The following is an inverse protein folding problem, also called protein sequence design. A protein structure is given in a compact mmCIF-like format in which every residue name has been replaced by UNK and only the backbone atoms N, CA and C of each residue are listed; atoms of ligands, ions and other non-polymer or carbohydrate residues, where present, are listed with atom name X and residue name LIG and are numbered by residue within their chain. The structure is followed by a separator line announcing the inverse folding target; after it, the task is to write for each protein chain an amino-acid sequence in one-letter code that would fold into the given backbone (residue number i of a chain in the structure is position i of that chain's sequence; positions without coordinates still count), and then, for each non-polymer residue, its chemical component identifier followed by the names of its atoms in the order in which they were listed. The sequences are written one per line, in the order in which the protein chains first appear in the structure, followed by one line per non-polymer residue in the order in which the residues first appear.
data_IF_796248857298
#
_entry.id   IF_796248857298
#
_cell.length_a   1.000
_cell.length_b   1.000
_cell.length_c   1.000
_cell.angle_alpha   90.00
_cell.angle_beta   90.00
_cell.angle_gamma   90.00
#
_symmetry.space_group_name_H-M   'P 1'
#
loop_
_entity.id
_entity.type
_entity.pdbx_description
1 polymer ?
#
# COMPACT_ATOMS: atom_id res chain seq x y z
N UNK A 1 15.80 -4.06 17.37
CA UNK A 1 14.62 -4.34 17.15
C UNK A 1 13.62 -4.23 15.60
N UNK A 2 13.24 -5.16 15.75
CA UNK A 2 12.15 -4.72 14.22
C UNK A 2 10.95 -4.48 14.23
N UNK A 3 10.42 -4.34 13.60
CA UNK A 3 8.90 -4.00 14.05
C UNK A 3 7.96 -5.18 13.90
N UNK A 4 8.38 -6.59 13.41
CA UNK A 4 7.73 -7.88 14.33
C UNK A 4 7.51 -8.28 15.33
N UNK A 5 9.29 -8.01 16.00
CA UNK A 5 9.48 -8.07 17.30
C UNK A 5 8.66 -7.32 18.17
N UNK A 6 8.49 -6.26 17.58
CA UNK A 6 7.79 -5.37 18.49
C UNK A 6 5.76 -5.64 18.59
N UNK A 7 5.83 -5.86 17.38
CA UNK A 7 4.24 -6.48 17.52
C UNK A 7 3.89 -7.28 18.37
N UNK A 8 4.97 -8.63 17.85
CA UNK A 8 4.91 -9.93 19.09
C UNK A 8 4.90 -9.26 20.47
N UNK A 9 5.70 -8.43 20.73
CA UNK A 9 5.71 -8.31 22.26
C UNK A 9 4.65 -7.10 22.52
N UNK A 10 4.02 -6.31 21.63
CA UNK A 10 3.07 -5.52 22.34
C UNK A 10 1.51 -6.96 22.41
N UNK A 11 1.87 -7.94 21.09
CA UNK A 11 0.88 -9.31 21.56
C UNK A 11 0.94 -9.55 22.71
N UNK A 12 2.13 -9.88 23.11
CA UNK A 12 2.06 -10.76 23.99
C UNK A 12 2.10 -9.88 25.45
N UNK A 13 2.39 -8.85 25.33
CA UNK A 13 2.18 -7.62 26.15
C UNK A 13 1.08 -7.45 27.15
N UNK A 14 0.25 -6.77 25.68
CA UNK A 14 -1.16 -6.25 25.97
C UNK A 14 -2.06 -7.01 25.07
N UNK A 15 -2.60 -8.00 25.60
CA UNK A 15 -3.62 -8.71 24.48
C UNK A 15 -4.64 -7.94 24.00
N UNK A 16 -5.56 -7.06 24.62
CA UNK A 16 -6.29 -6.24 24.81
C UNK A 16 -6.58 -5.55 23.58
N UNK A 17 -5.31 -4.70 23.29
CA UNK A 17 -4.94 -3.87 22.00
C UNK A 17 -5.16 -3.98 20.40
N UNK A 18 -5.23 -5.77 20.67
CA UNK A 18 -5.86 -6.46 19.39
C UNK A 18 -7.29 -6.88 19.40
N UNK A 19 -8.22 -6.34 18.79
CA UNK A 19 -9.51 -6.58 18.74
C UNK A 19 -9.52 -7.54 17.73
N UNK A 20 -10.26 -8.54 17.08
CA UNK A 20 -10.83 -8.97 15.71
C UNK A 20 -11.96 -8.09 15.53
N UNK A 21 -12.01 -8.27 14.17
CA UNK A 21 -13.32 -7.57 13.60
C UNK A 21 -14.65 -8.40 13.72
N UNK A 22 -15.12 -8.24 14.67
CA UNK A 22 -16.47 -9.15 15.15
C UNK A 22 -17.59 -8.19 14.81
N UNK A 23 -18.65 -8.52 14.18
CA UNK A 23 -19.75 -7.73 13.70
C UNK A 23 -20.79 -7.06 15.01
N UNK A 24 -20.12 -7.13 16.45
CA UNK A 24 -21.27 -6.84 17.00
C UNK A 24 -20.44 -5.06 17.27
N UNK A 25 -19.57 -4.84 17.09
CA UNK A 25 -19.07 -3.82 17.59
C UNK A 25 -17.84 -3.22 16.49
N UNK A 26 -18.29 -2.58 15.05
CA UNK A 26 -17.28 -1.92 14.83
C UNK A 26 -17.23 -0.28 15.05
N UNK A 27 -16.18 0.43 15.46
CA UNK A 27 -15.76 1.35 15.78
C UNK A 27 -16.17 2.57 13.90
N UNK A 28 -16.71 3.73 14.74
CA UNK A 28 -17.05 4.61 12.87
C UNK A 28 -15.04 5.35 12.77
N UNK A 29 -15.05 4.90 11.87
CA UNK A 29 -13.54 5.79 11.35
C UNK A 29 -14.26 7.23 10.52
N UNK A 30 -13.40 8.55 11.04
CA UNK A 30 -13.36 9.83 9.57
C UNK A 30 -12.32 9.42 8.68
N UNK A 31 -11.56 8.89 9.17
CA UNK A 31 -9.69 8.57 8.05
C UNK A 31 -9.38 7.31 7.85
N UNK A 32 -9.41 7.27 6.78
CA UNK A 32 -8.46 6.05 6.69
C UNK A 32 -6.99 6.05 5.64
N UNK A 33 -6.06 6.16 6.10
CA UNK A 33 -4.50 6.14 5.77
C UNK A 33 -4.20 4.79 5.26
N UNK A 34 -3.70 5.01 3.94
CA UNK A 34 -3.52 3.65 3.39
C UNK A 34 -1.50 3.99 3.21
N UNK A 35 -0.85 2.62 3.60
CA UNK A 35 0.08 2.89 2.98
C UNK A 35 0.66 1.68 1.63
N UNK A 36 0.65 2.34 0.65
CA UNK A 36 0.64 0.83 -0.43
C UNK A 36 1.64 0.02 -0.86
N UNK A 37 2.86 0.91 -0.33
CA UNK A 37 4.15 0.08 -0.29
C UNK A 37 4.03 -1.33 0.68
N UNK A 38 3.38 -0.99 1.62
CA UNK A 38 2.92 -2.47 2.43
C UNK A 38 1.84 -3.59 1.70
N UNK A 39 0.81 -2.80 1.38
CA UNK A 39 0.08 -3.64 0.52
C UNK A 39 0.49 -4.27 -0.82
N UNK A 40 1.76 -3.57 -1.76
CA UNK A 40 1.95 -4.46 -2.72
C UNK A 40 3.11 -5.50 -2.43
N UNK A 41 4.14 -5.48 -1.13
CA UNK A 41 4.82 -6.44 -1.05
C UNK A 41 4.22 -7.57 -0.11
N UNK A 42 2.82 -7.09 0.55
CA UNK A 42 2.27 -8.21 1.25
C UNK A 42 1.30 -8.98 -0.27
N UNK A 43 0.98 -8.44 -1.02
CA UNK A 43 0.14 -8.79 -1.88
C UNK A 43 0.91 -9.97 -3.01
N UNK A 44 1.92 -8.76 -3.23
CA UNK A 44 2.55 -9.95 -4.20
C UNK A 44 3.40 -10.96 -3.76
N UNK A 45 3.93 -10.84 -2.35
CA UNK A 45 5.07 -11.54 -2.09
C UNK A 45 4.71 -12.84 -0.58
N UNK A 46 2.96 -12.32 -0.80
CA UNK A 46 2.33 -13.83 0.60
C UNK A 46 2.04 -14.87 -0.21
N UNK A 47 1.91 -14.82 -0.83
CA UNK A 47 1.23 -16.18 -1.55
C UNK A 47 1.91 -17.77 -2.05
N UNK A 48 3.45 -16.83 -2.62
CA UNK A 48 4.35 -17.82 -3.42
C UNK A 48 5.57 -18.22 -3.06
N UNK A 49 5.77 -19.22 -1.56
CA UNK A 49 6.64 -20.01 -1.26
C UNK A 49 7.13 -21.42 -2.43
N UNK A 50 6.27 -21.51 -3.15
CA UNK A 50 6.06 -22.52 -3.87
C UNK A 50 5.51 -22.50 -5.13
N UNK A 51 4.96 -21.87 -5.71
CA UNK A 51 4.44 -21.24 -7.60
C UNK A 51 4.83 -20.38 -7.99
N UNK A 52 5.82 -20.90 -9.01
CA UNK A 52 6.39 -19.61 -10.06
C UNK A 52 4.81 -18.86 -10.81
N UNK A 53 4.30 -17.81 -9.78
CA UNK A 53 3.17 -17.32 -10.69
C UNK A 53 3.66 -16.36 -11.43
N UNK A 54 3.14 -16.37 -13.16
CA UNK A 54 3.66 -15.85 -14.26
C UNK A 54 2.87 -14.75 -14.14
N UNK A 55 2.50 -13.90 -12.81
CA UNK A 55 1.95 -12.31 -12.65
C UNK A 55 2.22 -11.42 -13.86
N UNK A 56 1.22 -10.80 -14.87
CA UNK A 56 1.47 -9.47 -15.50
C UNK A 56 1.46 -8.57 -14.60
N UNK A 57 1.96 -6.83 -14.93
CA UNK A 57 1.94 -5.83 -14.56
C UNK A 57 0.35 -5.24 -14.26
N UNK A 58 -0.70 -6.17 -15.15
CA UNK A 58 -2.17 -5.71 -14.96
C UNK A 58 -2.50 -6.80 -13.88
N UNK A 59 -2.71 -8.02 -13.82
CA UNK A 59 -3.31 -8.55 -12.67
C UNK A 59 -2.75 -8.27 -11.63
N UNK A 60 -1.29 -8.12 -11.17
CA UNK A 60 -0.45 -6.99 -10.34
C UNK A 60 -1.25 -6.31 -9.53
N UNK A 61 -1.58 -5.00 -10.43
CA UNK A 61 -2.08 -4.08 -10.02
C UNK A 61 -3.39 -4.45 -9.72
N UNK A 62 -4.64 -5.19 -10.24
CA UNK A 62 -5.47 -5.06 -9.88
C UNK A 62 -5.86 -6.04 -8.81
N UNK A 63 -5.03 -6.90 -8.23
CA UNK A 63 -5.30 -7.16 -6.54
C UNK A 63 -5.00 -5.84 -5.95
N UNK A 64 -3.55 -5.23 -6.32
CA UNK A 64 -3.86 -3.70 -5.15
C UNK A 64 -5.07 -3.36 -5.17
N UNK A 65 -5.76 -3.01 -6.30
CA UNK A 65 -7.04 -2.06 -6.02
C UNK A 65 -8.20 -2.82 -5.57
N UNK A 66 -8.32 -3.73 -5.62
CA UNK A 66 -9.38 -4.79 -4.95
C UNK A 66 -8.93 -4.94 -3.83
N UNK A 67 -7.93 -5.19 -3.22
CA UNK A 67 -7.18 -4.64 -1.81
C UNK A 67 -7.38 -3.31 -1.19
N UNK A 68 -7.14 -2.24 -2.12
CA UNK A 68 -7.74 -0.93 -1.18
C UNK A 68 -9.17 -1.28 -1.44
N UNK A 69 -10.18 -1.23 -2.61
CA UNK A 69 -11.58 -1.21 -2.03
C UNK A 69 -11.91 -2.44 -0.81
N UNK A 70 -11.66 -3.24 -0.67
CA UNK A 70 -11.73 -3.91 0.47
C UNK A 70 -11.64 -3.62 1.87
N UNK A 71 -10.05 -2.66 1.83
CA UNK A 71 -10.30 -1.57 2.75
C UNK A 71 -10.79 -1.12 3.32
N UNK A 72 -11.41 -0.12 2.25
CA UNK A 72 -12.52 1.02 2.34
C UNK A 72 -13.69 0.42 2.54
N UNK A 73 -14.18 -0.40 2.05
CA UNK A 73 -15.41 -1.56 2.41
C UNK A 73 -15.70 -2.00 3.64
N UNK A 74 -14.52 -2.30 4.57
CA UNK A 74 -14.38 -2.72 5.49
C UNK A 74 -14.30 -1.62 6.57
N UNK A 75 -13.96 -0.52 6.27
CA UNK A 75 -13.54 0.52 7.37
C UNK A 75 -14.69 1.56 6.65
N UNK A 76 -15.32 1.48 5.85
CA UNK A 76 -15.87 2.16 5.36
C UNK A 76 -15.63 4.23 6.50
N UNK A 77 -14.94 4.99 5.70
CA UNK A 77 -14.61 6.37 6.35
C UNK A 77 -15.41 6.89 6.05
N UNK A 78 -15.69 8.16 7.42
CA UNK A 78 -16.44 9.20 6.55
C UNK A 78 -16.10 10.61 5.84
N UNK A 79 -15.21 10.79 6.21
CA UNK A 79 -14.44 11.92 5.54
C UNK A 79 -13.26 11.75 4.86
N UNK A 80 -12.31 11.20 4.96
CA UNK A 80 -10.81 11.01 3.92
C UNK A 80 -10.45 9.57 4.34
N UNK A 81 -10.23 9.62 2.21
CA UNK A 81 -9.28 8.36 2.60
C UNK A 81 -7.71 9.23 1.67
N UNK A 82 -6.81 8.64 2.46
CA UNK A 82 -5.65 8.94 1.99
C UNK A 82 -4.76 8.33 1.61
N UNK A 83 -4.49 7.93 0.37
CA UNK A 83 -3.67 6.82 0.36
C UNK A 83 -2.30 7.35 0.15
N UNK A 84 -1.51 6.59 -0.42
CA UNK A 84 0.38 7.50 0.07
C UNK A 84 1.38 6.20 -0.77
N UNK A 85 1.81 6.39 -1.99
CA UNK A 85 2.20 5.64 -2.75
C UNK A 85 3.65 6.37 -2.05
N UNK A 86 5.05 5.73 -1.90
CA UNK A 86 6.11 6.17 -1.69
C UNK A 86 6.71 6.83 -2.90
N UNK A 87 7.16 7.96 -2.80
CA UNK A 87 8.51 8.19 -3.97
C UNK A 87 9.57 7.85 -3.29
N UNK A 88 10.89 8.54 -3.79
CA UNK A 88 12.35 8.02 -3.75
C UNK A 88 12.49 7.69 -2.21
N UNK A 89 12.80 6.97 -1.44
CA UNK A 89 13.31 7.33 0.15
C UNK A 89 14.27 8.08 0.17
N UNK A 90 14.62 8.94 0.86
CA UNK A 90 16.18 9.71 1.10
C UNK A 90 16.89 8.28 1.70
N UNK A 91 18.31 8.61 1.68
CA UNK A 91 19.35 7.73 1.62
C UNK A 91 19.74 6.50 2.17
N UNK A 92 19.09 6.57 3.71
CA UNK A 92 19.27 5.70 4.86
C UNK A 92 17.74 4.84 4.54
N UNK A 93 16.76 4.39 3.95
CA UNK A 93 16.37 3.63 3.57
C UNK A 93 16.67 3.42 2.01
N UNK A 94 17.54 3.96 1.73
CA UNK A 94 17.72 2.51 0.36
C UNK A 94 18.96 1.91 0.81
N UNK A 95 20.11 2.40 1.64
CA UNK A 95 20.62 1.24 2.29
C UNK A 95 20.35 0.14 3.47
N UNK A 96 19.05 0.55 4.10
CA UNK A 96 18.56 -0.29 4.63
C UNK A 96 17.83 -1.10 3.66
N UNK A 97 16.87 -0.68 2.85
CA UNK A 97 16.30 -1.40 1.20
C UNK A 97 17.07 -2.29 0.61
N UNK A 98 18.63 -2.09 -0.19
CA UNK A 98 19.16 -2.94 -0.14
C UNK A 98 20.10 -3.86 0.69
N UNK A 99 20.11 -3.72 2.32
CA UNK A 99 20.84 -4.16 3.05
C UNK A 99 19.46 -5.25 3.15
N UNK A 100 17.85 -5.48 2.96
CA UNK A 100 17.15 -6.52 2.91
C UNK A 100 16.89 -6.72 1.55
N UNK A 101 17.26 -6.23 0.65
CA UNK A 101 17.00 -6.91 -0.78
C UNK A 101 18.37 -7.99 -1.09
N UNK A 102 19.66 -7.70 -0.39
CA UNK A 102 20.81 -8.57 -0.22
C UNK A 102 20.71 -9.73 0.35
N UNK A 103 20.01 -9.40 1.73
CA UNK A 103 19.84 -10.54 2.82
C UNK A 103 18.11 -11.18 2.42
N UNK A 104 17.49 -10.81 1.81
CA UNK A 104 16.06 -11.75 1.25
C UNK A 104 16.62 -12.75 -0.18
N UNK A 105 17.25 -11.37 -1.04
CA UNK A 105 17.52 -13.02 -1.95
C UNK A 105 18.31 -13.82 -1.92
N UNK A 106 18.62 -14.01 -0.35
CA UNK A 106 19.49 -15.20 0.07
C UNK A 106 19.05 -16.02 0.93
N UNK A 107 17.74 -15.39 1.50
CA UNK A 107 17.41 -16.17 2.38
C UNK A 107 15.81 -16.78 1.46
N UNK A 108 15.40 -16.27 1.15
CA UNK A 108 13.97 -16.88 0.24
C UNK A 108 14.64 -16.30 -1.91
N UNK A 109 14.43 -17.83 -1.61
CA UNK A 109 14.75 -17.49 -3.60
C UNK A 109 13.42 -17.03 -4.36
N UNK A 110 13.74 -15.51 -4.24
CA UNK A 110 12.80 -14.81 -5.27
C UNK A 110 13.52 -14.83 -6.86
N UNK A 111 14.26 -16.18 -7.17
CA UNK A 111 14.36 -16.19 -8.21
C UNK A 111 13.31 -17.41 -8.81
N UNK A 112 12.02 -17.33 -8.22
CA UNK A 112 10.63 -18.00 -8.41
C UNK A 112 9.27 -17.01 -8.56
N UNK A 113 9.59 -15.63 -8.57
CA UNK A 113 8.69 -14.63 -8.51
C UNK A 113 8.47 -14.54 -10.35
N UNK A 114 7.56 -14.36 -10.74
CA UNK A 114 7.09 -13.96 -12.11
C UNK A 114 7.25 -12.76 -12.61
N UNK A 115 7.13 -11.71 -11.72
CA UNK A 115 7.23 -10.21 -11.18
C UNK A 115 8.36 -9.80 -10.41
N UNK A 116 9.28 -8.69 -11.56
CA UNK A 116 10.49 -8.58 -11.22
C UNK A 116 10.08 -7.08 -10.06
N UNK A 117 10.42 -7.43 -8.95
CA UNK A 117 10.29 -6.89 -7.65
C UNK A 117 11.24 -5.28 -7.63
N UNK A 118 12.35 -5.35 -8.72
CA UNK A 118 12.85 -4.17 -9.15
C UNK A 118 11.79 -3.02 -9.46
N UNK A 119 10.45 -3.49 -10.32
CA UNK A 119 9.92 -2.54 -10.94
C UNK A 119 9.30 -1.54 -9.47
N UNK A 120 9.08 -1.97 -8.24
CA UNK A 120 8.46 -1.28 -7.41
C UNK A 120 9.10 -0.62 -6.98
N UNK A 121 9.68 0.60 -8.06
CA UNK A 121 10.73 1.65 -7.40
C UNK A 121 9.95 3.00 -8.41
N UNK A 122 10.04 4.15 -7.63
CA UNK A 122 9.68 5.32 -8.33
C UNK A 122 10.47 5.46 -9.96
N UNK A 123 9.66 6.01 -10.56
CA UNK A 123 10.86 5.83 -12.42
C UNK A 123 9.85 4.58 -12.80
N UNK A 124 9.62 3.73 -13.02
CA UNK A 124 9.47 2.26 -13.69
C UNK A 124 8.18 2.40 -14.36
N UNK A 125 8.02 2.06 -15.30
CA UNK A 125 7.22 1.73 -16.05
C UNK A 125 6.09 1.19 -15.18
N UNK A 126 6.29 0.16 -14.80
CA UNK A 126 4.93 -0.51 -13.40
C UNK A 126 4.25 0.48 -12.67
N UNK A 127 5.27 1.51 -11.99
CA UNK A 127 4.65 2.61 -10.92
C UNK A 127 4.22 3.84 -11.44
N UNK A 128 4.34 3.62 -12.89
CA UNK A 128 3.78 4.98 -14.19
C UNK A 128 2.48 4.36 -14.28
N UNK A 129 2.22 3.20 -14.61
CA UNK A 129 0.96 2.29 -14.75
C UNK A 129 -0.31 2.15 -13.76
N UNK A 130 0.57 2.06 -12.35
CA UNK A 130 -0.04 1.61 -11.24
C UNK A 130 -0.69 2.95 -11.00
N UNK A 131 0.09 4.34 -10.80
CA UNK A 131 -0.09 5.26 -10.60
C UNK A 131 -1.57 5.94 -11.45
N UNK A 132 -1.25 5.78 -12.90
CA UNK A 132 -2.70 5.78 -13.49
C UNK A 132 -4.22 5.07 -13.49
N UNK A 133 -3.71 3.92 -13.56
CA UNK A 133 -4.73 3.22 -12.48
C UNK A 133 -4.75 3.66 -11.39
N UNK A 134 -4.80 3.82 -10.33
CA UNK A 134 -5.09 4.34 -9.18
C UNK A 134 -6.03 5.53 -9.51
N UNK A 135 -5.57 6.64 -10.10
CA UNK A 135 -6.77 7.82 -10.37
C UNK A 135 -7.26 7.41 -11.04
N UNK A 136 -7.30 6.75 -12.29
CA UNK A 136 -8.89 6.12 -13.07
C UNK A 136 -9.89 5.40 -12.02
N UNK A 137 -8.99 4.37 -11.73
CA UNK A 137 -10.20 3.88 -10.38
C UNK A 137 -10.99 4.60 -9.19
N UNK A 138 -10.13 5.75 -9.03
CA UNK A 138 -10.71 7.11 -7.29
C UNK A 138 -11.58 7.29 -8.46
N UNK A 139 -11.77 8.25 -9.26
CA UNK A 139 -12.24 8.87 -10.47
C UNK A 139 -13.73 8.46 -10.88
N UNK A 140 -13.51 6.76 -11.07
CA UNK A 140 -14.29 6.32 -11.41
C UNK A 140 -15.42 5.46 -9.94
N UNK A 141 -15.14 5.39 -8.87
CA UNK A 141 -15.27 5.30 -7.94
C UNK A 141 -15.59 6.73 -7.29
N UNK A 142 -15.52 7.40 -6.91
CA UNK A 142 -15.73 9.03 -6.42
C UNK A 142 -17.40 9.30 -7.46
N UNK A 143 -17.44 8.55 -8.74
CA UNK A 143 -18.57 8.71 -9.95
C UNK A 143 -19.32 7.91 -9.91
N UNK A 144 -19.16 6.54 -9.22
CA UNK A 144 -20.26 5.90 -9.14
C UNK A 144 -20.62 5.28 -7.95
N UNK A 145 -19.69 5.47 -6.79
CA UNK A 145 -20.05 4.35 -5.46
C UNK A 145 -20.35 5.11 -4.58
N UNK A 146 -22.03 5.33 -3.96
CA UNK A 146 -22.17 6.22 -2.74
C UNK A 146 -21.13 6.14 -1.38
N UNK A 147 -20.40 4.95 -1.08
CA UNK A 147 -19.39 5.36 -0.23
C UNK A 147 -18.52 6.38 -0.76
N UNK A 148 -17.69 6.34 -1.93
CA UNK A 148 -16.61 7.15 -2.10
C UNK A 148 -17.27 8.13 -2.34
N UNK A 149 -18.37 8.75 -2.76
CA UNK A 149 -19.08 10.01 -3.37
C UNK A 149 -18.87 11.22 -1.99
N UNK A 150 -18.87 10.44 -0.68
CA UNK A 150 -19.01 11.44 0.48
C UNK A 150 -17.63 11.88 0.93
N UNK A 151 -16.40 10.99 0.12
CA UNK A 151 -15.60 11.41 0.75
C UNK A 151 -14.03 12.38 0.42
N UNK A 152 -13.50 12.81 0.91
CA UNK A 152 -12.33 13.17 0.73
C UNK A 152 -11.39 12.24 0.14
N UNK A 153 -10.99 12.45 -1.19
CA UNK A 153 -10.23 11.49 -1.56
C UNK A 153 -8.41 12.06 -1.89
N UNK A 154 -7.57 11.66 -1.19
CA UNK A 154 -6.05 12.29 -1.66
C UNK A 154 -5.32 11.12 -1.75
N UNK A 155 -4.59 11.19 -3.31
CA UNK A 155 -3.86 10.46 -3.64
C UNK A 155 -2.31 11.14 -3.99
N UNK A 156 -1.58 10.93 -2.82
CA UNK A 156 -0.26 11.02 -2.69
C UNK A 156 0.97 9.91 -3.74
N UNK A 157 0.94 9.93 -5.09
CA UNK A 157 1.86 9.17 -5.84
C UNK A 157 3.32 9.31 -5.58
N UNK A 158 3.57 8.85 -6.38
CA UNK A 158 5.82 8.52 -6.56
C UNK A 158 5.69 9.53 -6.16
N UNK A 159 5.85 10.77 -7.12
CA UNK A 159 6.26 11.96 -7.91
C UNK A 159 6.66 12.14 -6.58
N UNK A 160 5.69 12.08 -5.49
CA UNK A 160 5.76 13.54 -3.73
C UNK A 160 7.13 13.19 -3.54
N UNK A 161 7.72 14.17 -3.84
CA UNK A 161 9.35 14.15 -2.98
C UNK A 161 9.01 14.43 -1.97
N UNK A 162 9.45 13.15 -0.46
CA UNK A 162 9.01 13.54 0.58
C UNK A 162 10.24 14.74 1.43
N UNK A 163 10.96 15.62 1.15
CA UNK A 163 11.80 16.32 1.86
C UNK A 163 10.97 18.16 0.94
N UNK A 164 9.84 18.29 0.16
CA UNK A 164 9.01 19.07 0.42
C UNK A 164 8.60 18.79 0.57
N UNK A 165 8.03 18.45 1.97
CA UNK A 165 7.13 18.49 2.96
C UNK A 165 6.39 20.09 3.21
N UNK A 166 4.72 19.88 3.15
CA UNK A 166 4.49 21.27 3.22
C UNK A 166 4.22 22.52 2.61
N UNK A 167 4.56 22.53 1.55
CA UNK A 167 5.00 24.17 0.61
C UNK A 167 4.27 23.66 -0.54
N UNK A 168 3.02 24.24 -0.79
CA UNK A 168 2.07 24.52 -1.98
C UNK A 168 1.44 23.08 -2.50
N UNK A 169 0.36 23.22 -3.12
CA UNK A 169 -0.92 22.20 -3.69
C UNK A 169 -0.46 21.51 -4.66
N UNK A 170 0.82 21.52 -5.41
CA UNK A 170 1.65 20.64 -6.83
C UNK A 170 1.20 19.30 -6.65
N UNK A 171 1.27 18.61 -5.79
CA UNK A 171 1.85 17.03 -5.48
C UNK A 171 0.39 16.17 -5.36
N UNK A 172 -0.41 16.71 -4.60
CA UNK A 172 -1.00 15.99 -4.11
C UNK A 172 -2.45 16.03 -5.24
N UNK A 173 -3.16 15.02 -5.30
CA UNK A 173 -4.30 14.35 -6.41
C UNK A 173 -5.44 14.90 -5.44
N UNK A 174 -6.27 15.63 -5.33
CA UNK A 174 -7.53 16.01 -4.57
C UNK A 174 -8.95 15.44 -5.76
N UNK A 175 -9.56 14.35 -5.71
CA UNK A 175 -10.58 14.23 -5.91
C UNK A 175 -11.97 14.23 -5.10
#
# INVERSE_FOLDING_TARGET
MGVPRLYGFLKNKYPLIINPLEDDYFPKYDNLYVDLNGIIYDQLLAENENEIIDMDDFEAIEKILLYIERLVSIINPRKLLFIAVDGVSPQLKLNLQRRYRYTRNKEKNYSGLGFDIGSISPGTEFMEKLNELLKFLIHKKVTEDKSWKKLKVVLSGYNVNKALKFNNNSCLIHF
#
